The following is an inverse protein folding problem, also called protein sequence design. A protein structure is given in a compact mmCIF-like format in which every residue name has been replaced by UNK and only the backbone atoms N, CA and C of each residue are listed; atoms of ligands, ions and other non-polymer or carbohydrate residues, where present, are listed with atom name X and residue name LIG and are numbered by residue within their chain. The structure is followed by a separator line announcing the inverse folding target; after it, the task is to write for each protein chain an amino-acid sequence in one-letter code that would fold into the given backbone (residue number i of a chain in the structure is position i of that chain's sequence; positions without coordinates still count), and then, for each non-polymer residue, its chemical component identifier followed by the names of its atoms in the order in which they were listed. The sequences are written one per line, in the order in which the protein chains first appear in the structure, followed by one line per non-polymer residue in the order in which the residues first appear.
data_IF_248387370345
#
_entry.id   IF_248387370345
#
_cell.length_a   1.000
_cell.length_b   1.000
_cell.length_c   1.000
_cell.angle_alpha   90.00
_cell.angle_beta   90.00
_cell.angle_gamma   90.00
#
_symmetry.space_group_name_H-M   'P 1'
#
loop_
_entity.id
_entity.type
_entity.pdbx_description
1 polymer ?
#
# COMPACT_ATOMS: atom_id res chain seq x y z
N UNK A 1 6.27 15.26 23.61
CA UNK A 1 6.42 15.93 22.40
C UNK A 1 5.29 15.62 21.81
N UNK A 2 4.56 16.12 20.89
CA UNK A 2 3.03 16.07 20.80
C UNK A 2 3.24 16.51 18.73
N UNK A 3 2.81 15.75 18.47
CA UNK A 3 2.17 15.62 16.96
C UNK A 3 1.33 15.81 16.15
N UNK A 4 0.19 16.46 15.49
CA UNK A 4 -0.99 16.62 14.68
C UNK A 4 -0.74 16.79 13.16
N UNK A 5 -1.00 16.06 12.41
CA UNK A 5 -0.72 16.34 10.92
C UNK A 5 -1.81 15.72 10.43
N UNK A 6 -2.53 16.39 9.48
CA UNK A 6 -3.07 16.19 8.19
C UNK A 6 -2.70 16.40 6.92
N UNK A 7 -2.39 15.42 6.38
CA UNK A 7 -1.94 15.35 4.85
C UNK A 7 -3.20 14.80 4.03
N UNK A 8 -3.91 15.79 3.20
CA UNK A 8 -5.00 15.74 1.99
C UNK A 8 -3.84 14.81 0.70
N UNK A 9 -4.47 13.52 0.56
CA UNK A 9 -4.08 13.20 -0.74
C UNK A 9 -2.15 12.71 -1.40
N UNK A 10 -1.79 12.12 -0.43
CA UNK A 10 -0.10 12.05 -0.69
C UNK A 10 -0.43 10.93 -1.52
N UNK A 11 0.45 10.60 -2.90
CA UNK A 11 0.07 10.08 -3.62
C UNK A 11 1.99 9.45 -3.77
N UNK A 12 1.78 8.22 -4.08
CA UNK A 12 3.06 7.67 -4.77
C UNK A 12 3.14 6.82 -5.43
N UNK A 13 3.94 6.76 -6.41
CA UNK A 13 4.19 6.35 -7.69
C UNK A 13 5.60 5.47 -7.81
N UNK A 14 5.07 4.14 -8.11
CA UNK A 14 6.39 2.95 -8.19
C UNK A 14 6.23 2.88 -9.75
N UNK A 15 7.04 3.57 -10.36
CA UNK A 15 7.89 2.68 -11.85
C UNK A 15 8.45 1.41 -11.93
N UNK A 16 7.91 0.79 -12.63
CA UNK A 16 8.92 -0.31 -13.35
C UNK A 16 9.17 -0.36 -15.03
N UNK A 17 10.02 -0.87 -15.03
CA UNK A 17 10.87 -1.59 -16.57
C UNK A 17 10.15 -2.20 -17.31
N UNK A 18 8.84 -2.80 -16.79
CA UNK A 18 7.92 -4.02 -17.64
C UNK A 18 6.74 -3.08 -18.80
N UNK A 19 6.88 -2.82 -20.02
CA UNK A 19 6.11 -2.76 -20.90
C UNK A 19 5.56 -4.21 -21.55
N UNK A 20 4.26 -4.02 -21.26
CA UNK A 20 3.19 -5.12 -22.14
C UNK A 20 2.84 -4.96 -23.27
N UNK A 21 3.21 -3.23 -24.00
CA UNK A 21 2.93 -3.67 -25.03
C UNK A 21 4.54 -3.12 -26.10
N UNK A 22 5.60 -3.47 -25.48
CA UNK A 22 6.72 -2.98 -25.80
C UNK A 22 6.66 -1.85 -25.54
N UNK A 23 6.18 -1.13 -25.14
CA UNK A 23 6.16 0.99 -25.03
C UNK A 23 5.92 1.68 -24.39
N UNK A 24 5.18 1.20 -23.20
CA UNK A 24 4.53 1.65 -21.94
C UNK A 24 5.07 1.32 -20.75
N UNK A 25 5.90 1.62 -19.76
CA UNK A 25 5.96 0.88 -18.91
C UNK A 25 4.54 0.97 -17.53
N UNK A 26 4.75 -0.21 -17.07
CA UNK A 26 3.19 -0.33 -15.91
C UNK A 26 4.22 0.86 -14.76
N UNK A 27 3.55 1.46 -14.38
CA UNK A 27 3.43 2.14 -13.20
C UNK A 27 2.55 1.39 -11.70
N UNK A 28 2.80 1.43 -10.65
CA UNK A 28 2.04 1.48 -9.29
C UNK A 28 1.56 3.00 -8.92
N UNK A 29 0.45 2.93 -8.98
CA UNK A 29 -0.08 3.77 -8.28
C UNK A 29 -0.56 4.07 -6.80
N UNK A 30 -0.09 4.49 -5.74
CA UNK A 30 -1.10 4.75 -4.84
C UNK A 30 -1.33 5.83 -4.11
N UNK A 31 -2.81 6.04 -3.46
CA UNK A 31 -3.14 6.79 -3.34
C UNK A 31 -3.83 6.88 -2.12
N UNK A 32 -3.02 7.49 -0.74
CA UNK A 32 -3.29 7.24 0.69
C UNK A 32 -4.20 7.72 0.90
N UNK A 33 -4.96 8.70 0.61
CA UNK A 33 -6.51 9.23 0.34
C UNK A 33 -6.41 10.12 1.60
N UNK A 34 -6.78 10.31 2.32
CA UNK A 34 -6.59 11.47 3.95
C UNK A 34 -5.74 10.51 4.87
N UNK A 35 -4.25 10.98 5.14
CA UNK A 35 -3.58 11.06 5.82
C UNK A 35 -3.63 11.48 7.61
N UNK A 36 -3.86 11.00 8.00
CA UNK A 36 -3.68 11.74 9.59
C UNK A 36 -2.64 11.01 10.50
N UNK A 37 -2.56 11.38 11.13
CA UNK A 37 -0.90 11.29 12.38
C UNK A 37 -0.67 12.12 13.40
N UNK A 38 -1.43 11.02 14.70
CA UNK A 38 -1.70 11.91 16.06
C UNK A 38 -0.77 11.27 16.77
N UNK A 39 -0.30 12.18 17.83
CA UNK A 39 0.57 11.38 19.35
C UNK A 39 -0.70 11.15 19.87
N UNK A 40 -0.56 9.89 20.64
CA UNK A 40 -1.94 9.64 21.59
C UNK A 40 -1.44 10.06 23.27
N UNK A 41 -2.32 10.57 24.01
CA UNK A 41 -2.06 10.86 24.95
C UNK A 41 -1.36 10.20 25.82
N UNK A 42 -1.02 10.62 27.43
CA UNK A 42 -0.15 10.09 28.16
C UNK A 42 -0.91 9.28 29.08
N UNK A 43 -2.51 9.71 29.30
CA UNK A 43 -3.55 9.21 29.65
C UNK A 43 -4.01 7.47 29.74
N UNK A 44 -3.22 7.01 28.90
CA UNK A 44 -3.37 5.42 29.06
C UNK A 44 -1.92 4.57 28.66
N UNK A 45 -1.10 5.00 29.60
CA UNK A 45 -0.05 4.34 29.98
C UNK A 45 -0.26 3.53 31.43
N UNK A 46 -0.28 2.55 31.06
CA UNK A 46 -0.64 1.42 32.29
C UNK A 46 0.19 0.78 32.77
N UNK A 47 1.39 0.30 31.76
CA UNK A 47 2.77 0.05 32.29
C UNK A 47 4.02 1.09 32.57
N UNK A 48 5.07 0.52 33.34
CA UNK A 48 6.40 0.98 32.71
C UNK A 48 7.28 0.65 31.45
N UNK A 49 6.69 -0.42 30.86
CA UNK A 49 6.72 -0.75 29.52
C UNK A 49 6.37 -0.04 28.77
N UNK A 50 5.25 0.88 28.74
CA UNK A 50 4.44 1.74 27.90
C UNK A 50 5.12 2.97 27.32
N UNK A 51 5.78 3.43 29.10
CA UNK A 51 6.22 4.28 28.94
C UNK A 51 7.61 4.89 28.33
N UNK A 52 8.26 3.59 28.00
CA UNK A 52 9.42 3.19 27.18
C UNK A 52 9.01 3.70 25.83
N UNK A 53 7.86 3.71 25.12
CA UNK A 53 7.49 4.35 24.07
C UNK A 53 6.42 5.45 23.36
N UNK A 54 6.90 5.84 22.23
CA UNK A 54 6.69 6.25 21.56
C UNK A 54 5.04 6.34 21.06
N UNK A 55 3.92 6.86 21.16
CA UNK A 55 2.65 6.41 20.22
C UNK A 55 2.58 7.24 19.48
N UNK A 56 1.64 6.54 18.42
CA UNK A 56 1.20 7.19 17.16
C UNK A 56 0.19 6.40 16.72
N UNK A 57 -1.54 7.23 16.13
CA UNK A 57 -2.37 6.51 15.64
C UNK A 57 -2.34 7.48 14.50
N UNK A 58 -2.23 6.56 13.66
CA UNK A 58 -2.16 6.89 11.82
C UNK A 58 -3.63 6.49 11.32
N UNK A 59 -4.01 7.58 10.73
CA UNK A 59 -5.90 7.03 10.13
C UNK A 59 -5.27 7.49 8.57
N UNK A 60 -5.79 6.50 7.66
CA UNK A 60 -5.73 6.80 6.17
C UNK A 60 -7.48 6.47 5.81
N UNK A 61 -8.15 7.59 5.35
CA UNK A 61 -9.34 7.49 4.57
C UNK A 61 -9.16 7.37 3.17
N UNK A 62 -9.80 6.28 2.30
CA UNK A 62 -9.75 6.21 1.01
C UNK A 62 -8.94 6.18 0.08
N UNK A 63 -7.54 4.50 0.68
CA UNK A 63 -6.50 4.14 0.04
C UNK A 63 -7.05 3.64 -0.64
N UNK A 64 -6.70 4.04 -1.94
CA UNK A 64 -6.37 2.94 -3.16
C UNK A 64 -5.38 2.57 -3.80
N UNK A 65 -4.99 1.72 -4.99
CA UNK A 65 -4.29 1.36 -5.81
C UNK A 65 -4.33 0.59 -6.61
N UNK A 66 -3.67 1.40 -7.86
CA UNK A 66 -4.22 1.05 -9.22
C UNK A 66 -2.87 0.80 -10.19
N UNK A 67 -2.66 0.08 -11.01
CA UNK A 67 -1.44 -0.35 -12.14
C UNK A 67 -2.40 0.22 -13.04
N UNK A 68 -1.08 1.63 -13.86
CA UNK A 68 -0.89 2.07 -15.37
C UNK A 68 -0.12 1.63 -16.00
N UNK A 69 -0.32 1.28 -17.33
CA UNK A 69 0.87 1.18 -18.43
C UNK A 69 0.89 2.64 -19.19
N UNK A 70 1.63 2.85 -18.72
CA UNK A 70 2.64 4.48 -19.35
C UNK A 70 2.69 5.67 -18.60
N UNK A 71 2.51 7.08 -19.17
CA UNK A 71 2.73 8.22 -18.41
C UNK A 71 1.55 9.15 -17.44
N UNK A 72 1.58 8.33 -16.34
CA UNK A 72 0.57 9.02 -15.81
C UNK A 72 0.87 10.16 -14.95
N UNK A 73 0.20 11.68 -14.83
CA UNK A 73 0.26 12.26 -14.38
C UNK A 73 -0.50 12.95 -12.84
N UNK A 74 -0.46 13.07 -12.03
CA UNK A 74 -1.06 12.96 -10.96
C UNK A 74 -2.77 14.34 -10.79
N UNK A 75 -1.57 15.35 -11.55
CA UNK A 75 -2.67 16.82 -11.80
C UNK A 75 -3.69 16.53 -13.10
N UNK A 76 -3.50 15.54 -14.00
CA UNK A 76 -4.27 15.56 -14.74
C UNK A 76 -5.60 15.12 -14.67
N UNK A 77 -6.01 14.48 -13.25
CA UNK A 77 -7.14 14.59 -12.58
C UNK A 77 -7.87 15.32 -11.81
N UNK A 78 -8.15 16.01 -13.20
CA UNK A 78 -9.70 17.15 -12.36
C UNK A 78 -11.00 15.83 -12.64
N UNK A 79 -11.37 15.63 -11.80
CA UNK A 79 -12.90 14.93 -11.77
C UNK A 79 -13.85 15.89 -12.53
N UNK A 80 -14.14 16.05 -14.26
CA UNK A 80 -15.48 16.14 -14.93
C UNK A 80 -15.22 15.46 -16.73
N UNK A 81 -14.35 14.75 -16.98
CA UNK A 81 -13.53 14.31 -18.50
C UNK A 81 -14.52 12.88 -18.23
N UNK A 82 -16.00 12.71 -18.94
CA UNK A 82 -16.15 11.33 -19.76
C UNK A 82 -15.40 10.88 -20.69
N UNK A 83 -14.66 9.98 -20.38
CA UNK A 83 -14.14 9.16 -21.64
C UNK A 83 -13.33 10.02 -22.99
N UNK A 84 -12.46 9.53 -23.28
CA UNK A 84 -11.32 9.22 -24.13
C UNK A 84 -10.43 10.42 -24.47
N UNK A 85 -9.13 10.37 -23.89
CA UNK A 85 -7.95 10.81 -23.57
C UNK A 85 -6.59 10.86 -22.78
N UNK A 86 -6.96 9.47 -22.14
CA UNK A 86 -5.43 9.20 -21.59
C UNK A 86 -5.52 7.91 -22.20
N UNK A 87 -4.23 7.30 -23.20
CA UNK A 87 -4.08 6.15 -23.99
C UNK A 87 -3.27 5.30 -22.76
N UNK A 88 -4.10 5.00 -22.05
CA UNK A 88 -3.41 3.87 -20.60
C UNK A 88 -4.38 3.32 -20.11
N UNK A 89 -4.38 2.06 -20.18
CA UNK A 89 -5.99 1.52 -19.16
C UNK A 89 -5.37 1.26 -17.48
N UNK A 90 -6.10 1.77 -17.14
CA UNK A 90 -6.12 1.65 -15.12
C UNK A 90 -6.50 -0.04 -15.03
N UNK A 91 -5.82 -0.35 -14.21
CA UNK A 91 -5.83 -1.82 -13.20
C UNK A 91 -6.03 -1.68 -12.45
N UNK A 92 -7.62 -1.56 -11.25
CA UNK A 92 -7.50 -1.40 -9.94
C UNK A 92 -6.80 -3.17 -9.37
N UNK A 93 -6.21 -2.12 -8.29
CA UNK A 93 -5.97 -3.53 -7.45
C UNK A 93 -6.19 -3.57 -5.94
N UNK A 94 -5.82 -2.65 -5.73
CA UNK A 94 -7.28 -1.93 -4.29
C UNK A 94 -8.36 -1.25 -4.54
N UNK A 95 -9.83 -1.02 -3.93
CA UNK A 95 -10.77 -0.63 -3.87
C UNK A 95 -10.37 0.83 -2.69
N UNK A 96 -11.03 1.59 -2.62
CA UNK A 96 -11.34 2.43 -1.55
C UNK A 96 -11.79 1.77 -0.44
N UNK A 97 -10.51 1.82 0.50
CA UNK A 97 -10.05 0.82 2.16
C UNK A 97 -9.77 2.59 2.87
N UNK A 98 -10.77 2.68 4.32
CA UNK A 98 -9.86 2.87 5.40
C UNK A 98 -9.30 2.20 6.15
N UNK A 99 -7.74 2.90 7.13
CA UNK A 99 -6.62 1.66 7.16
C UNK A 99 -6.43 2.91 8.49
N UNK A 100 -6.59 2.06 9.53
CA UNK A 100 -6.01 2.91 10.93
C UNK A 100 -4.46 1.82 11.37
N UNK A 101 -3.54 2.49 11.66
CA UNK A 101 -2.03 2.06 11.97
C UNK A 101 -2.26 2.59 13.88
N UNK A 102 -1.65 1.74 14.51
CA UNK A 102 -1.08 2.38 16.03
C UNK A 102 0.57 1.85 15.51
N UNK A 103 1.19 2.97 15.59
CA UNK A 103 2.53 2.73 15.68
C UNK A 103 3.35 3.29 17.15
N UNK A 104 4.10 2.31 17.69
CA UNK A 104 5.03 2.64 18.69
C UNK A 104 6.66 2.70 18.61
N UNK A 105 7.15 3.73 19.07
CA UNK A 105 8.59 3.82 18.66
C UNK A 105 9.44 3.98 20.04
N UNK A 106 10.18 3.27 20.10
CA UNK A 106 11.30 3.09 21.41
C UNK A 106 11.95 4.65 21.44
N UNK A 107 11.88 4.65 22.96
CA UNK A 107 12.62 6.06 23.02
C UNK A 107 13.98 5.85 23.52
N UNK A 108 14.45 4.95 23.66
CA UNK A 108 15.70 4.50 24.05
C UNK A 108 16.09 3.13 23.28
N UNK A 109 17.00 2.54 22.65
CA UNK A 109 17.51 1.45 22.43
C UNK A 109 17.71 0.60 23.05
N UNK A 110 17.48 -0.64 23.07
CA UNK A 110 17.55 -1.79 24.12
C UNK A 110 17.30 -3.07 23.22
N UNK A 111 18.69 -4.29 24.15
CA UNK A 111 17.88 -5.09 23.23
C UNK A 111 17.36 -6.25 24.08
N UNK A 112 15.84 -6.00 24.69
CA UNK A 112 15.10 -6.61 25.68
C UNK A 112 14.02 -6.45 24.62
N UNK A 113 13.55 -5.27 23.77
CA UNK A 113 12.62 -4.88 23.63
C UNK A 113 12.25 -4.47 21.86
N UNK A 114 11.43 -4.33 21.08
CA UNK A 114 11.51 -4.41 19.90
C UNK A 114 11.32 -2.30 19.48
N UNK A 115 12.19 -2.03 18.53
CA UNK A 115 12.17 -0.29 18.22
C UNK A 115 11.21 -0.16 17.54
N UNK A 116 10.40 -1.10 16.81
CA UNK A 116 9.28 -0.13 16.47
C UNK A 116 8.16 -1.61 16.95
N UNK A 117 7.02 -1.05 16.93
CA UNK A 117 5.78 -1.81 16.78
C UNK A 117 4.85 -1.57 16.26
N UNK A 118 4.15 -1.62 15.22
CA UNK A 118 2.75 -1.72 14.70
C UNK A 118 1.60 -2.54 14.82
N UNK A 119 0.58 -1.99 14.94
CA UNK A 119 -0.90 -2.74 14.94
C UNK A 119 -1.60 -1.75 13.77
N UNK A 120 -2.46 -2.94 13.23
CA UNK A 120 -2.97 -2.54 11.85
C UNK A 120 -4.44 -3.01 11.97
N UNK A 121 -5.26 -2.19 11.49
CA UNK A 121 -7.00 -2.23 11.86
C UNK A 121 -7.45 -2.08 9.92
N UNK A 122 -7.81 -3.03 9.46
CA UNK A 122 -8.75 -3.10 8.15
C UNK A 122 -10.05 -3.07 8.37
N UNK A 123 -11.21 -2.33 8.32
CA UNK A 123 -12.02 -2.40 7.99
C UNK A 123 -12.40 -3.92 7.05
N UNK A 124 -12.43 -3.68 5.89
CA UNK A 124 -13.05 -4.17 4.69
C UNK A 124 -11.85 -4.23 3.82
N UNK A 125 -11.07 -4.90 2.96
CA UNK A 125 -9.99 -4.40 1.95
C UNK A 125 -10.50 -5.57 1.03
N UNK A 126 -10.70 -4.83 -0.80
CA UNK A 126 -11.14 -5.33 -2.02
C UNK A 126 -10.24 -5.51 -2.98
N UNK A 127 -9.40 -7.07 -3.25
CA UNK A 127 -8.59 -6.94 -3.97
C UNK A 127 -8.99 -7.48 -5.38
N UNK A 128 -8.40 -6.62 -6.36
CA UNK A 128 -9.07 -6.99 -7.98
C UNK A 128 -7.74 -7.94 -8.21
N UNK A 129 -8.15 -9.19 -8.71
CA UNK A 129 -7.01 -10.13 -8.85
C UNK A 129 -7.25 -10.57 -10.26
N UNK A 130 -6.17 -10.45 -11.58
CA UNK A 130 -6.43 -11.40 -12.59
C UNK A 130 -5.21 -12.03 -12.31
N UNK A 131 -4.71 -12.78 -13.85
CA UNK A 131 -3.37 -13.19 -14.20
C UNK A 131 -2.42 -11.99 -14.36
N UNK A 132 -2.84 -11.23 -15.30
CA UNK A 132 -2.91 -10.05 -16.06
C UNK A 132 -2.29 -8.79 -14.79
N UNK A 133 -2.93 -8.88 -13.85
CA UNK A 133 -2.68 -7.82 -12.71
C UNK A 133 -1.46 -8.36 -12.03
N UNK A 134 -2.13 -9.29 -11.45
CA UNK A 134 -0.80 -10.09 -10.76
C UNK A 134 0.81 -10.06 -11.38
N UNK A 135 0.71 -10.04 -12.89
CA UNK A 135 2.16 -10.20 -13.43
C UNK A 135 2.68 -9.05 -13.29
N UNK A 136 1.98 -7.96 -13.41
CA UNK A 136 2.28 -6.87 -13.42
C UNK A 136 2.85 -6.37 -12.15
N UNK A 137 2.07 -7.16 -10.67
CA UNK A 137 2.45 -6.37 -9.24
C UNK A 137 3.81 -7.12 -9.20
N UNK A 138 3.79 -8.18 -9.65
CA UNK A 138 5.37 -9.01 -9.49
C UNK A 138 6.83 -8.14 -10.20
N UNK A 139 6.42 -7.42 -11.40
CA UNK A 139 7.34 -7.00 -12.09
C UNK A 139 7.63 -5.44 -10.40
N UNK A 140 6.71 -4.65 -10.03
CA UNK A 140 6.81 -3.87 -8.70
C UNK A 140 7.38 -4.60 -7.35
N UNK A 141 7.02 -5.78 -6.88
CA UNK A 141 7.88 -6.82 -6.00
C UNK A 141 9.08 -6.62 -6.66
N UNK A 142 9.46 -7.20 -7.81
CA UNK A 142 11.28 -7.28 -8.29
C UNK A 142 12.25 -6.11 -7.93
N UNK A 143 11.03 -4.92 -7.78
CA UNK A 143 12.08 -3.37 -7.26
C UNK A 143 12.84 -3.51 -6.20
N UNK A 144 12.24 -3.97 -5.16
CA UNK A 144 12.27 -4.42 -4.02
C UNK A 144 13.07 -5.46 -3.34
N UNK A 145 13.63 -6.35 -4.67
CA UNK A 145 14.42 -7.28 -4.30
C UNK A 145 15.95 -6.72 -4.91
N UNK A 146 16.84 -6.81 -3.57
CA UNK A 146 18.04 -6.31 -4.01
C UNK A 146 19.05 -7.75 -4.17
N UNK A 147 19.36 -8.14 -5.57
CA UNK A 147 20.15 -9.10 -6.13
C UNK A 147 20.24 -9.33 -7.45
N UNK A 148 21.38 -9.52 -8.02
CA UNK A 148 21.30 -10.00 -9.30
C UNK A 148 21.27 -11.14 -9.18
N UNK A 149 20.60 -11.93 -10.48
CA UNK A 149 20.17 -13.10 -11.13
C UNK A 149 19.89 -14.56 -10.24
N UNK A 150 18.83 -15.12 -11.06
CA UNK A 150 18.34 -16.73 -10.60
C UNK A 150 17.00 -16.88 -9.91
N UNK A 151 16.33 -16.14 -9.25
CA UNK A 151 15.42 -16.75 -8.34
C UNK A 151 13.99 -15.80 -9.16
N UNK A 152 14.13 -15.52 -10.48
CA UNK A 152 12.73 -14.68 -11.21
C UNK A 152 12.10 -15.77 -11.77
N UNK A 153 12.14 -17.17 -12.04
CA UNK A 153 11.69 -17.88 -12.75
C UNK A 153 10.53 -18.38 -11.89
N UNK A 154 10.48 -18.57 -10.22
CA UNK A 154 9.19 -18.61 -9.38
C UNK A 154 8.06 -17.55 -9.82
N UNK A 155 8.80 -16.49 -9.98
CA UNK A 155 8.07 -15.29 -9.82
C UNK A 155 6.94 -14.83 -11.51
N UNK A 156 7.14 -15.72 -12.49
CA UNK A 156 6.34 -15.20 -13.65
C UNK A 156 5.53 -16.55 -14.34
N UNK A 157 4.93 -17.33 -13.40
CA UNK A 157 3.91 -18.76 -13.76
C UNK A 157 3.25 -18.45 -15.15
N UNK A 158 3.08 -16.93 -16.06
CA UNK A 158 1.90 -16.82 -16.55
C UNK A 158 2.85 -16.66 -17.91
N UNK A 159 2.14 -16.85 -18.85
CA UNK A 159 2.31 -16.17 -20.27
C UNK A 159 1.12 -15.37 -20.66
N UNK A 160 1.97 -14.49 -22.01
CA UNK A 160 1.03 -13.61 -22.57
C UNK A 160 -0.24 -13.96 -22.61
N UNK A 161 -0.80 -15.60 -23.47
CA UNK A 161 -2.02 -15.68 -24.03
C UNK A 161 -2.47 -15.76 -22.04
N UNK A 162 -2.01 -16.30 -21.00
CA UNK A 162 -2.34 -16.11 -19.68
C UNK A 162 -3.40 -14.73 -19.26
N UNK A 163 -2.68 -14.15 -19.48
CA UNK A 163 -2.87 -12.46 -19.43
C UNK A 163 -4.21 -11.88 -19.97
N UNK A 164 -4.86 -13.02 -20.33
CA UNK A 164 -6.36 -12.37 -21.51
C UNK A 164 -7.51 -12.49 -20.43
N UNK A 165 -7.24 -13.48 -18.91
CA UNK A 165 -8.20 -14.23 -18.67
C UNK A 165 -9.26 -13.55 -17.60
N UNK A 166 -10.26 -13.35 -17.06
CA UNK A 166 -11.28 -13.16 -15.92
C UNK A 166 -10.61 -12.91 -14.96
N UNK A 167 -11.57 -11.62 -14.30
CA UNK A 167 -11.41 -10.84 -13.56
C UNK A 167 -11.97 -11.47 -11.79
N UNK A 168 -11.41 -11.16 -11.31
CA UNK A 168 -11.89 -11.99 -9.26
C UNK A 168 -12.00 -10.75 -9.18
N UNK A 169 -12.53 -10.60 -7.99
CA UNK A 169 -12.57 -9.83 -6.92
C UNK A 169 -12.71 -10.63 -5.57
N UNK A 170 -11.50 -10.36 -4.90
CA UNK A 170 -11.35 -11.01 -3.49
C UNK A 170 -11.54 -9.92 -2.37
N UNK A 171 -12.65 -10.03 -1.41
CA UNK A 171 -13.19 -9.45 -0.29
C UNK A 171 -12.15 -10.42 0.77
N UNK A 172 -11.68 -9.69 1.22
CA UNK A 172 -10.94 -10.49 2.89
C UNK A 172 -11.72 -9.21 3.81
N UNK A 173 -11.79 -9.86 4.89
CA UNK A 173 -12.52 -9.42 6.56
C UNK A 173 -11.35 -10.01 7.21
N UNK A 174 -10.47 -8.67 7.47
CA UNK A 174 -9.10 -9.75 8.04
C UNK A 174 -9.34 -8.80 9.68
N UNK A 175 -9.55 -9.65 10.68
CA UNK A 175 -9.40 -9.21 12.14
C UNK A 175 -7.77 -9.68 12.21
N UNK A 176 -6.62 -8.76 11.85
CA UNK A 176 -5.45 -9.26 12.70
C UNK A 176 -5.34 -8.82 14.16
N UNK A 177 -5.31 -9.53 14.84
CA UNK A 177 -4.64 -9.46 16.21
C UNK A 177 -3.35 -10.23 16.29
N UNK A 178 -2.44 -9.05 15.76
CA UNK A 178 -1.26 -9.55 16.66
C UNK A 178 -1.14 -9.20 18.19
N UNK A 179 -0.76 -10.24 19.11
CA UNK A 179 -1.10 -10.36 20.41
C UNK A 179 -1.54 -9.18 21.10
N UNK A 180 -2.18 -8.79 21.94
CA UNK A 180 -2.90 -8.04 22.73
C UNK A 180 -1.47 -8.00 23.70
N UNK A 181 -0.91 -6.52 23.77
CA UNK A 181 0.21 -6.34 24.63
C UNK A 181 -0.39 -6.19 25.78
N UNK A 182 -0.83 -7.40 26.78
CA UNK A 182 -1.03 -7.68 28.36
C UNK A 182 -0.08 -7.09 29.32
#
# INVERSE_FOLDING_TARGET
FSLDLDIAAPKITIPTDFCPDNTHATKLLLDLGNLMIRTQDDYQKESAEDNMYLRFDLVLSDVSAFLFDGDYHWSQISLNTSTHSTTGDFYPVIDRCGVVLQLQLIQSETPLYPSMRLAVRLPTLAFHFSPARYHRLMHVIKIFEEGDGESSEFLRPWNQADLEGWLSLLTWKVVVSLIPFG
#
